data_IF_460585417990
#
_entry.id   IF_460585417990
#
_cell.length_a   1.000
_cell.length_b   1.000
_cell.length_c   1.000
_cell.angle_alpha   90.00
_cell.angle_beta   90.00
_cell.angle_gamma   90.00
#
_symmetry.space_group_name_H-M   'P 1'
#
loop_
_entity.id
_entity.type
_entity.pdbx_description
1 polymer ?
#
# COMPACT_ATOMS: atom_id res chain seq x y z
N UNK A 1 -16.23 -61.23 30.87
CA UNK A 1 -16.27 -59.64 30.54
C UNK A 1 -15.49 -58.94 29.40
N UNK A 2 -15.27 -59.92 28.25
CA UNK A 2 -14.08 -58.96 27.22
C UNK A 2 -15.51 -58.15 26.49
N UNK A 3 -16.36 -58.72 26.24
CA UNK A 3 -17.26 -57.44 25.20
C UNK A 3 -18.30 -56.76 25.48
N UNK A 4 -17.83 -55.69 26.82
CA UNK A 4 -18.49 -54.67 26.76
C UNK A 4 -17.38 -53.72 26.44
N UNK A 5 -15.83 -53.53 26.79
CA UNK A 5 -14.96 -52.83 26.23
C UNK A 5 -15.07 -52.59 24.92
N UNK A 6 -15.33 -53.66 23.68
CA UNK A 6 -15.66 -53.23 22.34
C UNK A 6 -16.41 -52.31 22.10
N UNK A 7 -17.42 -52.56 22.83
CA UNK A 7 -18.71 -51.47 22.44
C UNK A 7 -18.31 -50.02 22.45
N UNK A 8 -17.81 -49.83 23.68
CA UNK A 8 -17.37 -48.41 23.88
C UNK A 8 -16.04 -48.26 23.02
N UNK A 9 -15.32 -48.58 22.73
CA UNK A 9 -14.69 -48.10 21.57
C UNK A 9 -14.87 -48.21 20.33
N UNK A 10 -15.72 -48.49 19.68
CA UNK A 10 -16.38 -48.59 18.12
C UNK A 10 -17.46 -47.36 18.45
N UNK A 11 -18.38 -46.70 19.60
CA UNK A 11 -18.74 -45.71 19.66
C UNK A 11 -18.02 -44.54 19.57
N UNK A 12 -16.85 -44.49 19.92
CA UNK A 12 -15.82 -43.35 20.28
C UNK A 12 -15.39 -43.00 18.80
N UNK A 13 -14.95 -44.29 18.24
CA UNK A 13 -14.38 -44.17 16.47
C UNK A 13 -15.50 -43.49 15.85
N UNK A 14 -16.72 -43.51 15.86
CA UNK A 14 -17.93 -42.83 15.16
C UNK A 14 -18.43 -41.35 15.27
N UNK A 15 -17.90 -41.68 16.69
CA UNK A 15 -18.22 -39.77 17.04
C UNK A 15 -16.99 -39.07 16.61
N UNK A 16 -15.97 -39.79 16.97
CA UNK A 16 -15.23 -38.97 15.89
C UNK A 16 -14.96 -38.83 14.54
N UNK A 17 -15.55 -39.47 13.68
CA UNK A 17 -15.69 -39.38 12.23
C UNK A 17 -16.25 -38.33 12.12
N UNK A 18 -17.68 -38.82 12.80
CA UNK A 18 -19.04 -37.59 12.23
C UNK A 18 -18.44 -35.93 12.81
N UNK A 19 -17.57 -35.97 13.45
CA UNK A 19 -17.15 -34.62 14.23
C UNK A 19 -16.05 -34.07 12.58
N UNK A 20 -15.25 -35.02 12.27
CA UNK A 20 -14.21 -34.82 11.54
C UNK A 20 -14.79 -33.94 9.64
N UNK A 21 -15.65 -34.78 9.47
CA UNK A 21 -16.59 -34.64 8.42
C UNK A 21 -17.56 -33.11 8.03
N UNK A 22 -17.92 -33.20 9.40
CA UNK A 22 -18.83 -31.92 9.97
C UNK A 22 -17.97 -30.54 9.66
N UNK A 23 -16.81 -31.06 10.34
CA UNK A 23 -15.68 -29.26 9.80
C UNK A 23 -14.98 -29.23 8.62
N UNK A 24 -14.93 -30.41 7.85
CA UNK A 24 -14.15 -30.59 6.42
C UNK A 24 -14.99 -29.85 5.54
N UNK A 25 -16.40 -30.35 5.79
CA UNK A 25 -17.59 -29.52 4.96
C UNK A 25 -17.47 -28.38 5.73
N UNK A 26 -18.08 -27.32 6.84
CA UNK A 26 -17.51 -26.30 6.74
C UNK A 26 -16.89 -25.72 6.12
N UNK A 27 -15.07 -26.02 6.01
CA UNK A 27 -14.18 -25.50 5.64
C UNK A 27 -14.47 -25.40 4.06
N UNK A 28 -14.74 -26.60 3.96
CA UNK A 28 -15.17 -25.91 2.13
C UNK A 28 -16.24 -24.82 1.92
N UNK A 29 -17.08 -24.82 2.30
CA UNK A 29 -18.34 -24.05 2.49
C UNK A 29 -17.96 -22.81 2.77
N UNK A 30 -16.87 -22.58 3.74
CA UNK A 30 -16.23 -20.74 3.63
C UNK A 30 -15.50 -20.48 2.94
N UNK A 31 -14.68 -21.70 2.15
CA UNK A 31 -13.47 -21.01 1.07
C UNK A 31 -14.47 -20.65 -0.52
N UNK A 32 -15.72 -21.62 -0.28
CA UNK A 32 -16.56 -21.64 -1.54
C UNK A 32 -16.71 -20.07 -1.18
N UNK A 33 -17.79 -19.65 0.07
CA UNK A 33 -18.17 -18.48 0.00
C UNK A 33 -17.28 -17.11 -0.32
N UNK A 34 -16.17 -17.51 0.31
CA UNK A 34 -14.67 -16.53 0.24
C UNK A 34 -14.20 -16.21 -1.24
N UNK A 35 -14.34 -17.02 -2.50
CA UNK A 35 -14.10 -17.51 -3.58
C UNK A 35 -15.31 -16.62 -3.97
N UNK A 36 -16.75 -16.70 -3.87
CA UNK A 36 -17.24 -15.91 -4.33
C UNK A 36 -17.67 -14.20 -4.43
N UNK A 37 -16.77 -13.91 -3.58
CA UNK A 37 -17.16 -12.44 -3.05
C UNK A 37 -16.15 -11.51 -3.56
N UNK A 38 -14.91 -12.27 -4.13
CA UNK A 38 -14.05 -11.41 -4.74
C UNK A 38 -14.16 -10.88 -6.08
N UNK A 39 -14.68 -9.48 -6.39
CA UNK A 39 -15.20 -9.07 -7.54
C UNK A 39 -13.93 -9.03 -8.20
N UNK A 40 -13.72 -9.56 -9.62
CA UNK A 40 -12.85 -9.71 -10.34
C UNK A 40 -12.25 -8.15 -10.78
N UNK A 41 -10.79 -7.97 -10.75
CA UNK A 41 -10.04 -6.62 -10.94
C UNK A 41 -10.95 -5.64 -11.85
N UNK A 42 -11.32 -6.89 -13.73
CA UNK A 42 -12.15 -5.73 -14.22
C UNK A 42 -13.44 -5.50 -14.58
N UNK A 43 -14.04 -5.99 -13.16
CA UNK A 43 -15.33 -5.07 -12.76
C UNK A 43 -14.90 -4.11 -12.07
N UNK A 44 -13.87 -3.46 -11.29
CA UNK A 44 -13.16 -2.57 -10.80
C UNK A 44 -12.21 -1.53 -11.34
N UNK A 45 -12.66 -0.90 -12.90
CA UNK A 45 -11.65 -0.20 -13.47
C UNK A 45 -10.54 0.91 -13.01
N UNK A 46 -11.81 1.64 -12.11
CA UNK A 46 -10.34 2.85 -10.86
C UNK A 46 -9.30 1.79 -10.37
N UNK A 47 -9.19 0.36 -9.62
CA UNK A 47 -8.43 -0.43 -9.32
C UNK A 47 -7.47 -0.52 -10.08
N UNK A 48 -8.02 -1.00 -11.43
CA UNK A 48 -7.10 -1.06 -12.52
C UNK A 48 -5.96 -0.10 -12.81
N UNK A 49 -6.52 1.45 -12.97
CA UNK A 49 -5.40 2.68 -13.21
C UNK A 49 -4.46 2.80 -12.19
N UNK A 50 -5.04 2.62 -11.02
CA UNK A 50 -4.35 2.89 -9.77
C UNK A 50 -3.14 1.08 -9.60
N UNK A 51 -3.67 0.32 -10.23
CA UNK A 51 -2.50 -1.05 -10.09
C UNK A 51 -1.22 -0.87 -11.32
N UNK A 52 -1.90 -0.80 -12.53
CA UNK A 52 -0.94 -0.04 -13.62
C UNK A 52 -0.22 1.11 -13.07
N UNK A 53 -0.51 1.86 -12.73
CA UNK A 53 0.22 3.42 -12.18
C UNK A 53 1.40 2.38 -11.38
N UNK A 54 1.03 2.01 -9.92
CA UNK A 54 2.06 1.59 -9.46
C UNK A 54 3.18 0.78 -10.32
N UNK A 55 2.53 -0.31 -10.94
CA UNK A 55 3.19 -1.29 -11.29
C UNK A 55 4.58 -0.61 -12.78
N UNK A 56 3.70 0.88 -13.27
CA UNK A 56 4.70 1.55 -14.05
C UNK A 56 5.70 1.86 -13.32
N UNK A 57 5.18 3.03 -12.36
CA UNK A 57 6.37 3.27 -11.39
C UNK A 57 7.15 3.07 -10.48
N UNK A 58 7.08 1.54 -9.65
CA UNK A 58 7.56 0.61 -9.49
C UNK A 58 8.79 0.38 -10.72
N UNK A 59 9.03 0.16 -11.73
CA UNK A 59 9.48 -0.51 -12.62
C UNK A 59 10.81 0.89 -13.00
N UNK A 60 9.63 2.36 -13.21
CA UNK A 60 10.89 3.57 -13.28
C UNK A 60 11.86 3.28 -12.03
N UNK A 61 11.16 3.32 -10.80
CA UNK A 61 11.81 3.79 -9.56
C UNK A 61 13.17 2.87 -9.21
N UNK A 62 12.84 1.43 -9.71
CA UNK A 62 13.58 0.65 -10.07
C UNK A 62 14.80 0.70 -10.70
N UNK A 63 14.42 1.16 -11.87
CA UNK A 63 15.26 1.16 -13.30
C UNK A 63 16.07 2.87 -13.53
N UNK A 64 15.73 3.67 -13.03
CA UNK A 64 15.84 5.16 -13.00
C UNK A 64 16.01 5.90 -11.72
N UNK A 65 15.12 5.65 -10.96
CA UNK A 65 15.15 6.96 -9.61
C UNK A 65 16.34 5.90 -8.65
N UNK A 66 16.70 4.49 -8.69
CA UNK A 66 18.01 4.06 -8.00
C UNK A 66 18.88 4.09 -8.51
N UNK A 67 19.32 4.67 -9.49
CA UNK A 67 20.61 5.09 -10.17
C UNK A 67 21.13 6.37 -9.30
N UNK A 68 20.29 7.24 -8.76
CA UNK A 68 20.87 8.44 -7.96
C UNK A 68 20.93 8.07 -7.00
N UNK A 69 20.29 6.54 -6.32
CA UNK A 69 21.09 6.07 -4.88
C UNK A 69 21.91 4.84 -4.63
N UNK A 70 22.62 4.36 -5.84
CA UNK A 70 23.44 3.72 -5.62
C UNK A 70 24.77 4.08 -6.57
N UNK A 71 25.92 3.44 -6.22
CA UNK A 71 27.40 3.59 -6.46
C UNK A 71 27.25 2.88 -8.38
N UNK A 72 28.29 3.96 -8.60
CA UNK A 72 28.81 3.34 -9.91
C UNK A 72 28.34 1.76 -10.75
N UNK A 73 29.61 1.48 -9.63
CA UNK A 73 30.23 0.09 -9.84
C UNK A 73 28.77 -0.65 -9.60
N UNK A 74 27.65 -0.63 -9.16
CA UNK A 74 26.46 -1.45 -9.47
C UNK A 74 25.68 -1.59 -10.08
N UNK A 75 25.72 -0.04 -11.03
CA UNK A 75 24.52 0.05 -11.68
C UNK A 75 24.56 -0.64 -13.51
N UNK A 76 24.35 -1.20 -13.80
CA UNK A 76 24.16 -2.38 -14.86
C UNK A 76 24.07 -1.37 -15.83
N UNK A 77 25.39 -1.62 -17.05
CA UNK A 77 25.53 -0.49 -18.19
C UNK A 77 24.09 -0.60 -19.01
N UNK A 78 23.11 -1.02 -19.31
CA UNK A 78 21.66 -0.94 -19.68
C UNK A 78 21.20 -0.09 -18.66
N UNK A 79 21.23 0.12 -17.64
CA UNK A 79 20.43 1.14 -16.40
C UNK A 79 21.21 2.21 -16.95
N UNK A 80 22.04 2.49 -16.98
CA UNK A 80 23.26 3.59 -17.01
C UNK A 80 22.70 4.18 -18.38
N UNK A 81 22.36 3.34 -19.58
CA UNK A 81 22.36 3.82 -20.95
C UNK A 81 20.87 4.71 -20.89
N UNK A 82 19.94 4.27 -20.02
CA UNK A 82 18.39 4.27 -20.04
C UNK A 82 18.51 5.59 -19.09
N UNK A 83 18.89 6.28 -18.66
CA UNK A 83 19.46 7.73 -17.63
C UNK A 83 20.28 8.99 -18.68
N UNK A 84 20.53 8.18 -19.39
CA UNK A 84 21.80 8.86 -20.38
C UNK A 84 20.99 9.52 -21.57
N UNK A 85 20.25 8.43 -22.22
CA UNK A 85 19.41 8.85 -22.81
C UNK A 85 18.17 10.01 -22.23
N UNK A 86 17.65 9.61 -21.49
CA UNK A 86 16.83 10.34 -20.44
C UNK A 86 17.10 11.75 -20.61
N UNK A 87 18.40 12.09 -19.81
CA UNK A 87 19.00 13.39 -19.86
C UNK A 87 19.63 14.05 -21.23
N UNK A 88 19.81 13.50 -21.97
CA UNK A 88 20.31 13.90 -23.14
C UNK A 88 18.83 14.44 -23.75
N UNK A 89 17.86 13.94 -23.62
CA UNK A 89 16.04 14.50 -24.70
C UNK A 89 15.87 15.51 -23.64
N UNK A 90 15.82 15.06 -22.25
CA UNK A 90 15.32 16.02 -21.51
C UNK A 90 15.93 17.39 -20.99
N UNK A 91 17.15 17.39 -20.40
CA UNK A 91 18.23 18.19 -20.12
C UNK A 91 17.85 18.62 -18.56
N UNK A 92 17.18 17.55 -17.70
CA UNK A 92 16.52 17.64 -16.96
C UNK A 92 17.98 18.06 -15.41
N UNK A 93 17.73 19.00 -14.68
CA UNK A 93 18.68 20.12 -14.16
C UNK A 93 18.31 19.22 -12.79
N UNK A 94 17.31 18.38 -12.49
CA UNK A 94 17.10 18.25 -11.24
C UNK A 94 17.77 16.72 -10.98
N UNK A 95 17.90 16.01 -11.66
CA UNK A 95 18.08 14.43 -12.02
C UNK A 95 19.74 14.59 -12.59
N UNK A 96 20.19 15.63 -13.30
CA UNK A 96 21.73 15.85 -13.46
C UNK A 96 22.87 16.14 -12.19
N UNK A 97 21.60 17.10 -11.40
CA UNK A 97 22.28 17.74 -10.10
C UNK A 97 22.48 16.54 -9.66
N UNK A 98 21.90 15.34 -8.99
CA UNK A 98 22.32 14.26 -8.65
C UNK A 98 22.90 12.77 -9.21
N UNK A 99 23.17 13.29 -10.52
CA UNK A 99 23.93 11.89 -11.08
C UNK A 99 25.77 12.77 -11.25
N UNK A 100 25.84 13.93 -10.49
CA UNK A 100 27.24 14.24 -10.61
C UNK A 100 28.00 13.33 -9.57
N UNK A 101 29.59 13.08 -9.97
CA UNK A 101 30.09 11.61 -9.36
C UNK A 101 29.99 11.98 -7.57
N UNK A 102 29.45 12.57 -6.89
CA UNK A 102 29.49 12.32 -5.49
C UNK A 102 28.23 12.79 -4.53
N UNK A 103 26.95 12.17 -4.57
CA UNK A 103 26.18 13.06 -4.58
C UNK A 103 25.75 12.41 -2.95
N UNK A 104 25.76 11.26 -3.11
CA UNK A 104 25.68 10.46 -1.84
C UNK A 104 26.72 10.00 -0.70
N UNK A 105 28.25 10.11 -0.97
CA UNK A 105 28.95 10.14 0.10
C UNK A 105 29.28 11.33 0.53
N UNK A 106 29.02 12.47 0.08
CA UNK A 106 28.77 13.53 0.63
C UNK A 106 27.84 14.06 1.79
N UNK A 107 26.79 13.48 1.56
CA UNK A 107 25.49 13.30 2.85
C UNK A 107 25.81 12.94 3.55
N UNK A 108 26.66 11.60 3.86
CA UNK A 108 26.87 10.90 4.99
C UNK A 108 28.47 11.18 5.45
N UNK A 109 29.57 11.87 5.06
CA UNK A 109 30.22 12.42 5.54
C UNK A 109 30.68 13.81 5.43
N UNK A 110 29.50 15.12 5.19
CA UNK A 110 29.61 16.14 5.77
C UNK A 110 29.79 16.60 6.85
N UNK A 111 29.75 15.55 8.29
CA UNK A 111 29.99 16.08 9.52
C UNK A 111 31.05 15.86 9.75
N UNK A 112 32.67 15.64 9.63
CA UNK A 112 33.48 15.26 10.47
C UNK A 112 35.23 15.77 9.60
N UNK A 113 34.65 16.50 8.44
CA UNK A 113 35.79 16.91 7.65
C UNK A 113 36.77 18.26 7.83
N UNK A 114 37.45 18.77 8.87
CA UNK A 114 38.80 20.47 9.31
C UNK A 114 39.21 20.21 7.67
N UNK A 115 39.11 21.53 7.26
CA UNK A 115 39.61 21.73 5.93
C UNK A 115 41.34 21.66 5.98
N UNK A 116 41.36 20.73 5.37
CA UNK A 116 42.85 20.78 4.78
C UNK A 116 43.13 20.10 3.17
N UNK A 117 43.29 20.84 2.39
CA UNK A 117 44.08 20.33 0.99
C UNK A 117 42.89 19.92 -0.48
N UNK A 118 43.06 21.29 -1.02
CA UNK A 118 42.69 20.87 -2.76
C UNK A 118 42.67 19.91 -3.31
N UNK A 119 41.38 19.53 -3.25
CA UNK A 119 40.88 18.73 -4.03
C UNK A 119 39.62 19.47 -4.87
N UNK A 120 39.83 19.85 -6.01
CA UNK A 120 37.90 20.81 -6.17
C UNK A 120 37.11 19.39 -6.68
N UNK A 121 36.52 18.95 -5.64
CA UNK A 121 35.15 18.33 -5.96
C UNK A 121 34.14 19.08 -5.70
N UNK A 122 33.77 19.40 -6.74
CA UNK A 122 32.69 20.31 -6.83
C UNK A 122 30.88 19.38 -5.79
N UNK A 123 31.20 20.37 -4.93
CA UNK A 123 29.95 20.00 -3.82
C UNK A 123 29.01 19.99 -4.37
N UNK A 124 27.81 18.88 -3.73
CA UNK A 124 26.60 19.48 -4.83
C UNK A 124 26.01 20.87 -3.94
N UNK A 125 25.02 21.78 -4.98
CA UNK A 125 24.73 23.11 -5.22
C UNK A 125 24.04 22.89 -3.87
N UNK A 126 23.77 23.50 -2.70
CA UNK A 126 22.84 23.52 -1.33
C UNK A 126 21.26 23.69 -1.62
N UNK A 127 20.66 23.74 -3.58
CA UNK A 127 19.97 24.13 -3.76
C UNK A 127 19.23 23.01 -4.23
N UNK A 128 20.03 21.89 -3.71
CA UNK A 128 19.26 20.76 -4.69
C UNK A 128 19.20 19.34 -2.98
N UNK A 129 19.99 19.82 -2.02
CA UNK A 129 19.89 18.98 -0.79
C UNK A 129 18.26 18.37 -0.18
N UNK A 130 17.59 19.10 -0.77
CA UNK A 130 16.43 18.69 -0.60
C UNK A 130 15.71 17.87 -1.36
N UNK A 131 15.86 17.82 -2.86
CA UNK A 131 16.02 16.85 -3.86
C UNK A 131 16.32 15.36 -3.87
N UNK A 132 17.34 15.66 -3.22
CA UNK A 132 18.51 14.47 -2.77
C UNK A 132 17.61 13.52 -1.83
N UNK A 133 17.21 14.37 -0.57
CA UNK A 133 16.22 14.18 0.56
C UNK A 133 15.25 13.24 -0.03
N UNK A 134 14.35 14.30 -0.93
CA UNK A 134 13.13 13.70 -1.52
C UNK A 134 13.45 12.09 -2.06
N UNK A 135 14.36 11.78 -3.21
CA UNK A 135 14.60 10.66 -3.63
C UNK A 135 14.99 9.51 -2.61
N UNK A 136 15.63 9.93 -1.64
CA UNK A 136 15.92 8.87 -0.36
C UNK A 136 14.55 8.43 0.07
N UNK A 137 13.55 9.63 0.49
CA UNK A 137 12.26 8.89 1.40
C UNK A 137 11.42 8.39 0.32
N UNK A 138 11.06 9.30 -1.33
CA UNK A 138 10.30 8.45 -2.13
C UNK A 138 10.72 6.74 -2.41
N UNK A 139 12.20 6.33 -2.28
CA UNK A 139 12.64 4.88 -2.80
C UNK A 139 12.20 3.93 -1.46
N UNK A 140 12.64 4.71 -0.12
CA UNK A 140 12.23 4.22 1.37
C UNK A 140 10.66 4.29 1.41
N UNK A 141 9.92 5.08 1.01
CA UNK A 141 8.69 4.79 1.17
C UNK A 141 7.69 4.20 0.67
N UNK A 142 8.00 4.81 -1.08
CA UNK A 142 7.34 4.72 -2.12
C UNK A 142 7.12 3.15 -2.65
N UNK A 143 8.30 2.88 -2.80
CA UNK A 143 8.85 1.23 -3.71
C UNK A 143 7.93 0.32 -2.71
N UNK A 144 8.06 0.27 -0.90
CA UNK A 144 6.94 -0.86 -0.06
C UNK A 144 5.53 -0.26 -0.65
N UNK A 145 5.49 0.81 -0.65
CA UNK A 145 3.78 1.49 -1.06
C UNK A 145 3.57 0.80 -2.17
N UNK A 146 4.23 0.81 -3.37
CA UNK A 146 3.53 0.73 -4.62
C UNK A 146 3.82 -1.39 -4.66
N UNK A 147 4.41 -1.69 -3.94
CA UNK A 147 4.15 -3.37 -3.45
C UNK A 147 2.98 -3.92 -2.64
N UNK A 148 2.76 -3.14 -2.23
CA UNK A 148 1.49 -3.33 -1.08
C UNK A 148 0.72 -3.05 -2.21
N UNK A 149 0.58 -1.88 -2.23
CA UNK A 149 -0.64 -1.20 -3.03
C UNK A 149 -0.92 -2.38 -4.23
N UNK A 150 0.06 -3.10 -5.11
CA UNK A 150 -0.49 -3.46 -6.34
C UNK A 150 -1.05 -4.87 -5.72
N UNK A 151 0.00 -5.70 -4.04
CA UNK A 151 -1.11 -7.10 -3.85
C UNK A 151 -2.44 -6.41 -3.63
N UNK A 152 -3.08 -5.14 -2.79
CA UNK A 152 -3.63 -4.68 -2.26
C UNK A 152 -4.88 -5.35 -3.12
N UNK A 153 -4.66 -3.89 -4.40
CA UNK A 153 -5.30 -4.07 -5.82
C UNK A 153 -5.58 -5.37 -6.11
N UNK A 154 -4.97 -6.37 -6.54
CA UNK A 154 -4.86 -7.43 -7.15
C UNK A 154 -5.59 -8.43 -6.79
N UNK A 155 -5.32 -8.21 -5.20
CA UNK A 155 -5.99 -9.32 -4.23
C UNK A 155 -7.44 -9.15 -4.56
N UNK A 156 -8.18 -7.66 -4.67
CA UNK A 156 -9.63 -6.82 -4.69
C UNK A 156 -10.19 -6.91 -3.30
N UNK A 157 -9.23 -6.79 -2.56
CA UNK A 157 -10.06 -6.81 -0.90
C UNK A 157 -10.38 -5.32 -0.57
N UNK A 158 -9.99 -4.46 -1.28
CA UNK A 158 -10.16 -3.25 -1.01
C UNK A 158 -12.20 -2.88 -1.68
N UNK A 159 -12.70 -3.91 -2.05
CA UNK A 159 -13.99 -3.55 -2.64
C UNK A 159 -14.97 -4.26 -1.48
N UNK A 160 -14.48 -5.71 -1.45
CA UNK A 160 -15.01 -6.79 -0.61
C UNK A 160 -15.77 -6.46 1.13
N UNK A 161 -14.85 -6.13 1.61
CA UNK A 161 -15.10 -6.23 3.35
C UNK A 161 -15.93 -5.23 3.42
N UNK A 162 -16.68 -4.35 2.85
CA UNK A 162 -17.99 -3.72 3.47
C UNK A 162 -19.14 -4.05 3.02
N UNK A 163 -19.32 -5.16 1.99
CA UNK A 163 -21.13 -5.32 1.98
C UNK A 163 -21.25 -6.68 2.67
N UNK A 164 -19.59 -6.88 3.77
CA UNK A 164 -20.57 -8.78 3.93
C UNK A 164 -20.41 -8.85 5.11
N UNK A 165 -19.95 -7.77 5.87
CA UNK A 165 -19.92 -7.47 7.65
C UNK A 165 -21.30 -7.57 7.95
N UNK A 166 -22.24 -6.63 7.26
CA UNK A 166 -23.60 -6.29 7.46
C UNK A 166 -24.53 -7.19 7.37
N UNK A 167 -24.18 -7.84 5.83
CA UNK A 167 -25.23 -9.50 5.93
C UNK A 167 -24.97 -10.61 7.06
N UNK A 168 -23.75 -10.47 7.26
CA UNK A 168 -23.03 -11.39 8.53
C UNK A 168 -23.50 -11.11 9.49
N UNK A 169 -23.79 -10.04 10.25
CA UNK A 169 -24.46 -9.11 11.32
C UNK A 169 -26.23 -9.48 11.13
N UNK A 170 -26.78 -9.35 9.81
CA UNK A 170 -27.84 -9.64 10.15
C UNK A 170 -28.17 -11.31 10.00
N UNK A 171 -27.42 -12.14 9.47
CA UNK A 171 -27.88 -13.31 9.69
C UNK A 171 -27.69 -13.99 11.02
N UNK A 172 -26.58 -13.45 11.85
CA UNK A 172 -26.73 -13.98 12.93
C UNK A 172 -27.38 -13.48 13.62
N UNK A 173 -28.12 -12.27 13.87
CA UNK A 173 -29.09 -12.11 14.70
C UNK A 173 -30.35 -12.22 13.71
N UNK A 174 -31.04 -13.50 13.02
CA UNK A 174 -32.09 -13.86 13.05
C UNK A 174 -31.87 -15.30 13.40
N UNK A 175 -30.73 -15.73 13.17
CA UNK A 175 -30.27 -17.25 13.74
C UNK A 175 -30.65 -17.61 15.11
N UNK A 176 -29.77 -16.30 15.87
CA UNK A 176 -29.85 -16.37 17.45
C UNK A 176 -31.02 -16.14 17.83
N UNK A 177 -31.88 -15.64 17.81
CA UNK A 177 -33.20 -14.96 18.63
C UNK A 177 -34.21 -16.81 18.58
N UNK A 178 -34.17 -17.04 17.42
CA UNK A 178 -34.88 -18.35 17.60
C UNK A 178 -33.91 -19.61 18.72
N UNK A 179 -33.40 -19.97 19.11
CA UNK A 179 -32.44 -20.58 19.99
C UNK A 179 -32.34 -19.99 21.53
N UNK A 180 -32.54 -18.42 21.58
CA UNK A 180 -31.79 -18.11 22.85
C UNK A 180 -32.84 -17.72 23.78
N UNK A 181 -34.02 -17.43 23.04
CA UNK A 181 -35.70 -17.36 23.56
C UNK A 181 -35.20 -18.74 24.79
N UNK A 182 -35.19 -19.80 24.48
CA UNK A 182 -35.17 -21.45 25.52
C UNK A 182 -33.79 -21.46 26.26
N UNK A 183 -33.11 -20.17 26.02
CA UNK A 183 -32.06 -20.58 27.05
C UNK A 183 -31.30 -19.71 27.96
N UNK A 184 -31.56 -18.81 27.85
CA UNK A 184 -31.58 -17.20 28.44
C UNK A 184 -32.38 -17.13 30.19
N UNK A 185 -33.51 -17.79 29.86
CA UNK A 185 -34.14 -18.20 31.33
C UNK A 185 -33.20 -18.75 32.50
N UNK A 186 -31.60 -19.58 32.12
CA UNK A 186 -30.84 -19.90 32.95
C UNK A 186 -29.57 -19.38 33.43
N UNK A 187 -29.10 -18.58 33.01
CA UNK A 187 -27.58 -17.99 33.60
C UNK A 187 -27.56 -16.72 33.01
N UNK A 188 -27.21 -15.76 34.06
CA UNK A 188 -27.48 -14.16 34.43
C UNK A 188 -25.97 -13.71 33.48
N UNK A 189 -25.95 -12.28 33.08
CA UNK A 189 -25.36 -11.38 32.13
C UNK A 189 -23.93 -11.60 32.98
N UNK A 190 -22.72 -11.96 31.88
CA UNK A 190 -21.46 -11.35 32.41
C UNK A 190 -21.12 -11.33 31.44
N UNK A 191 -21.27 -10.21 30.46
CA UNK A 191 -20.66 -9.76 28.76
C UNK A 191 -19.37 -9.13 29.34
N UNK A 192 -18.33 -10.52 29.06
CA UNK A 192 -17.25 -9.94 29.19
C UNK A 192 -16.83 -9.41 27.71
N UNK A 193 -16.71 -7.70 27.28
CA UNK A 193 -16.28 -7.46 26.47
C UNK A 193 -14.81 -7.80 26.28
N UNK A 194 -13.91 -9.17 25.91
CA UNK A 194 -12.62 -9.17 25.89
C UNK A 194 -11.69 -8.58 24.83
N UNK A 195 -11.35 -7.65 25.22
CA UNK A 195 -10.20 -7.05 24.45
C UNK A 195 -8.89 -7.88 23.79
N UNK A 196 -9.77 -8.31 22.50
CA UNK A 196 -8.29 -9.63 22.38
C UNK A 196 -7.39 -8.67 21.41
N UNK A 197 -6.18 -7.99 22.52
CA UNK A 197 -5.00 -7.38 21.89
C UNK A 197 -4.44 -8.31 21.54
N UNK A 198 -4.28 -9.64 20.10
CA UNK A 198 -3.47 -10.27 19.28
C UNK A 198 -3.08 -9.27 18.11
N UNK A 199 -1.62 -8.99 18.37
CA UNK A 199 -0.73 -8.62 17.10
C UNK A 199 -1.01 -9.21 15.75
N UNK A 200 -2.52 -9.16 15.12
CA UNK A 200 -3.15 -9.16 14.41
C UNK A 200 -2.07 -9.08 12.93
N UNK A 201 -1.27 -10.19 12.50
CA UNK A 201 -0.56 -9.77 11.22
C UNK A 201 -1.03 -9.03 10.62
N UNK A 202 -0.75 -8.00 9.77
CA UNK A 202 -1.22 -6.97 8.74
C UNK A 202 -1.96 -7.96 7.91
N UNK A 203 -3.25 -8.53 7.50
CA UNK A 203 -4.01 -9.14 6.85
C UNK A 203 -4.08 -8.69 5.92
N UNK A 204 -3.90 -8.67 4.29
CA UNK A 204 -4.08 -8.60 2.74
C UNK A 204 -5.62 -7.65 2.76
N UNK A 205 -6.29 -8.28 3.40
CA UNK A 205 -7.69 -7.65 3.49
C UNK A 205 -7.74 -6.01 3.88
N UNK A 206 -6.63 -5.40 4.14
CA UNK A 206 -6.84 -4.61 5.91
C UNK A 206 -7.22 -3.22 5.18
N UNK A 207 -8.80 -2.89 5.59
CA UNK A 207 -8.75 -1.16 5.54
C UNK A 207 -7.91 0.12 5.38
N UNK A 208 -7.05 -0.92 6.93
CA UNK A 208 -5.81 0.04 7.01
C UNK A 208 -4.69 0.08 6.26
N UNK A 209 -5.05 -0.12 4.99
CA UNK A 209 -3.92 0.59 3.78
C UNK A 209 -4.53 1.61 3.23
N UNK A 210 -5.35 2.15 3.20
CA UNK A 210 -6.10 3.16 2.71
C UNK A 210 -5.13 4.56 3.24
N UNK A 211 -5.34 4.63 4.71
CA UNK A 211 -4.61 5.45 5.32
C UNK A 211 -3.14 5.86 4.54
N UNK A 212 -2.21 5.01 4.68
CA UNK A 212 -1.17 4.58 3.75
C UNK A 212 -1.04 5.41 2.53
N UNK A 213 -2.17 4.49 1.65
CA UNK A 213 -2.36 4.93 0.41
C UNK A 213 -2.22 6.68 0.26
N UNK A 214 -3.16 7.25 1.35
CA UNK A 214 -3.46 8.42 1.46
C UNK A 214 -2.03 9.20 1.63
N UNK A 215 -1.29 8.97 2.77
CA UNK A 215 -0.44 9.31 2.78
C UNK A 215 0.66 9.55 2.15
N UNK A 216 1.40 8.54 1.53
CA UNK A 216 2.01 7.92 -0.33
C UNK A 216 1.23 9.08 -1.05
N UNK A 217 0.44 8.89 -1.34
CA UNK A 217 -0.31 9.98 -2.29
C UNK A 217 -0.07 11.59 -2.52
N UNK A 218 0.17 11.96 -1.01
CA UNK A 218 -0.16 13.34 -0.40
C UNK A 218 1.24 13.47 -0.90
N UNK A 219 2.25 12.78 -0.10
CA UNK A 219 3.64 12.81 -0.18
C UNK A 219 4.38 12.95 -1.76
N UNK A 220 3.81 11.96 -2.49
CA UNK A 220 4.62 12.37 -4.44
C UNK A 220 3.96 13.17 -4.99
N UNK A 221 2.75 13.75 -4.57
CA UNK A 221 1.85 15.03 -5.28
C UNK A 221 2.77 15.88 -4.71
N UNK A 222 2.98 16.19 -3.80
CA UNK A 222 3.43 17.19 -2.83
C UNK A 222 5.50 17.48 -3.69
N UNK A 223 6.31 16.50 -3.58
CA UNK A 223 7.14 16.28 -4.47
C UNK A 223 7.49 16.66 -5.54
N UNK A 224 6.33 16.07 -6.32
CA UNK A 224 6.20 16.30 -7.33
C UNK A 224 6.43 17.54 -8.01
N UNK A 225 5.20 18.34 -7.04
CA UNK A 225 4.80 19.63 -7.72
C UNK A 225 5.70 20.61 -6.88
N UNK A 226 7.29 20.41 -6.57
CA UNK A 226 7.99 20.88 -5.96
C UNK A 226 8.66 20.92 -7.15
N UNK A 227 9.50 19.69 -7.72
CA UNK A 227 9.60 19.84 -8.52
C UNK A 227 9.49 19.97 -10.06
N UNK A 228 8.40 19.96 -10.37
CA UNK A 228 7.33 20.50 -11.31
C UNK A 228 7.93 22.64 -10.99
N UNK A 229 7.55 22.82 -9.74
CA UNK A 229 7.92 24.57 -9.47
C UNK A 229 9.06 24.52 -9.82
N UNK A 230 10.35 23.77 -9.54
CA UNK A 230 11.53 24.53 -9.98
C UNK A 230 11.75 23.93 -11.22
N UNK A 231 11.65 22.83 -11.96
CA UNK A 231 11.81 23.28 -13.67
C UNK A 231 10.99 24.44 -14.00
N UNK A 232 9.98 25.23 -13.50
CA UNK A 232 9.16 25.96 -13.83
C UNK A 232 9.40 27.28 -13.68
N UNK A 233 9.96 27.23 -12.82
CA UNK A 233 10.22 28.77 -11.60
C UNK A 233 11.88 29.19 -11.66
N UNK A 234 12.66 27.56 -11.38
CA UNK A 234 13.90 27.72 -10.80
C UNK A 234 15.22 28.64 -11.66
N UNK A 235 16.15 28.98 -11.06
CA UNK A 235 16.92 30.04 -12.35
C UNK A 235 17.43 28.88 -13.05
N UNK A 236 17.97 27.47 -13.09
CA UNK A 236 18.09 26.71 -14.48
C UNK A 236 17.25 26.44 -15.38
N UNK A 237 15.39 27.12 -15.33
CA UNK A 237 14.63 27.31 -16.16
C UNK A 237 14.57 27.97 -17.18
N UNK A 238 15.82 29.04 -16.96
CA UNK A 238 15.82 29.96 -18.56
C UNK A 238 17.10 29.64 -19.15
N UNK A 239 17.79 28.14 -19.07
CA UNK A 239 18.82 27.68 -19.54
C UNK A 239 18.04 26.33 -20.50
N UNK A 240 16.84 26.06 -20.16
CA UNK A 240 15.87 24.91 -20.55
C UNK A 240 15.09 25.73 -21.89
N UNK A 241 15.43 24.91 -22.78
CA UNK A 241 14.68 24.78 -24.53
C UNK A 241 13.06 24.80 -24.12
N UNK A 242 12.27 24.95 -24.85
CA UNK A 242 10.96 25.04 -24.66
C UNK A 242 10.47 23.47 -25.33
N UNK A 243 11.49 22.97 -25.93
CA UNK A 243 10.95 21.39 -26.26
C UNK A 243 11.66 20.74 -24.94
N UNK A 244 12.69 21.20 -24.20
CA UNK A 244 13.03 20.22 -22.72
C UNK A 244 11.68 20.39 -21.94
N UNK A 245 11.21 21.73 -21.50
CA UNK A 245 10.34 21.75 -20.71
C UNK A 245 9.22 21.26 -21.43
N UNK A 246 9.01 21.04 -22.26
CA UNK A 246 7.51 19.91 -22.77
C UNK A 246 7.85 18.95 -22.46
N UNK A 247 8.81 18.39 -22.81
CA UNK A 247 9.37 16.74 -22.35
C UNK A 247 9.20 16.52 -20.60
N UNK A 248 9.56 17.52 -19.95
CA UNK A 248 9.44 17.69 -18.33
C UNK A 248 8.25 17.56 -18.16
N UNK A 249 7.60 18.48 -18.84
CA UNK A 249 6.24 18.55 -18.14
C UNK A 249 5.68 17.14 -18.62
N UNK A 250 5.61 16.94 -19.72
CA UNK A 250 4.90 15.50 -20.26
C UNK A 250 5.23 14.01 -19.31
N UNK A 251 5.94 14.47 -18.92
CA UNK A 251 7.16 13.03 -17.50
C UNK A 251 6.05 13.78 -15.75
N UNK A 252 6.03 15.09 -15.54
CA UNK A 252 5.12 15.37 -13.98
C UNK A 252 4.17 15.65 -14.08
N UNK A 253 3.55 15.97 -14.93
CA UNK A 253 2.20 16.65 -14.99
C UNK A 253 1.13 15.38 -14.45
N UNK A 254 1.29 14.16 -15.00
CA UNK A 254 1.13 12.82 -14.77
C UNK A 254 0.81 12.39 -13.14
N UNK A 255 2.41 12.66 -12.76
CA UNK A 255 3.02 12.21 -11.93
C UNK A 255 2.39 13.22 -10.24
N UNK A 256 1.95 14.58 -10.80
CA UNK A 256 0.98 15.09 -9.99
C UNK A 256 -0.46 14.73 -10.12
N UNK A 257 -0.99 14.57 -11.52
CA UNK A 257 -2.39 14.40 -11.26
C UNK A 257 -3.09 12.80 -10.74
N UNK A 258 -2.13 12.13 -11.19
CA UNK A 258 -2.78 10.44 -10.97
C UNK A 258 -2.35 10.33 -9.23
N UNK A 259 -1.38 10.25 -8.53
CA UNK A 259 -1.84 10.85 -7.19
C UNK A 259 -2.21 11.34 -6.42
N UNK A 260 -2.64 12.85 -7.01
CA UNK A 260 -3.92 13.42 -6.32
C UNK A 260 -5.02 12.65 -6.63
N UNK A 261 -5.45 11.77 -7.69
CA UNK A 261 -6.86 11.51 -7.93
C UNK A 261 -6.71 10.29 -6.67
N UNK A 262 -5.60 9.30 -6.68
CA UNK A 262 -5.58 8.08 -6.02
C UNK A 262 -6.31 8.46 -4.41
N UNK A 263 -5.31 9.36 -4.27
CA UNK A 263 -5.62 10.36 -3.18
C UNK A 263 -7.48 10.57 -2.41
N UNK A 264 -7.87 11.41 -3.31
CA UNK A 264 -9.37 11.80 -3.50
C UNK A 264 -9.80 10.49 -3.38
N UNK A 265 -9.76 9.35 -3.96
CA UNK A 265 -10.29 8.29 -4.35
C UNK A 265 -10.33 7.41 -2.88
N UNK A 266 -9.02 7.10 -2.21
CA UNK A 266 -8.66 6.73 -1.00
C UNK A 266 -9.33 7.15 0.16
N UNK A 267 -9.52 8.55 -0.02
CA UNK A 267 -10.47 9.53 0.94
C UNK A 267 -11.46 9.21 1.23
N UNK A 268 -12.33 9.09 -0.29
CA UNK A 268 -13.17 9.06 -0.61
C UNK A 268 -14.14 7.46 0.11
N UNK A 269 -13.09 6.80 0.30
CA UNK A 269 -13.53 5.24 0.77
C UNK A 269 -13.44 5.09 2.04
N UNK A 270 -12.19 5.70 2.57
CA UNK A 270 -12.12 5.62 3.76
C UNK A 270 -13.25 6.61 4.62
N UNK A 271 -13.93 7.36 4.04
CA UNK A 271 -15.22 8.22 4.78
C UNK A 271 -16.17 7.16 4.90
N UNK A 272 -16.56 6.82 3.47
CA UNK A 272 -17.47 5.59 3.71
C UNK A 272 -17.72 4.67 4.66
N UNK A 273 -15.96 4.04 4.99
CA UNK A 273 -16.12 3.14 5.53
C UNK A 273 -16.63 3.64 7.39
N UNK A 274 -16.23 5.15 7.62
CA UNK A 274 -16.02 5.79 9.23
C UNK A 274 -17.61 5.72 9.12
N UNK A 275 -18.57 6.29 8.01
CA UNK A 275 -19.79 6.57 7.73
C UNK A 275 -20.93 5.36 8.09
N UNK A 276 -20.25 4.53 7.74
CA UNK A 276 -20.92 2.68 7.79
C UNK A 276 -20.56 2.44 9.59
N UNK A 277 -19.73 2.72 10.25
CA UNK A 277 -19.36 2.40 11.05
C UNK A 277 -19.81 2.73 12.18
N UNK A 278 -20.40 4.37 11.86
CA UNK A 278 -21.16 5.42 12.90
C UNK A 278 -22.34 4.90 12.67
N UNK A 279 -23.19 4.23 11.48
CA UNK A 279 -24.74 3.80 11.65
C UNK A 279 -24.22 2.56 12.31
N UNK A 280 -23.43 1.32 12.46
CA UNK A 280 -23.57 0.18 12.97
C UNK A 280 -23.59 0.65 14.28
N UNK A 281 -23.12 1.39 15.03
CA UNK A 281 -23.02 1.73 16.56
C UNK A 281 -23.99 2.10 16.92
N UNK A 282 -24.79 3.14 15.92
CA UNK A 282 -26.23 4.05 16.45
C UNK A 282 -27.23 2.89 16.80
N UNK A 283 -27.14 1.87 15.37
CA UNK A 283 -28.05 0.81 15.40
C UNK A 283 -28.12 0.09 16.76
N UNK A 284 -26.53 -0.65 17.29
CA UNK A 284 -26.60 -0.91 18.52
C UNK A 284 -27.43 -1.05 19.71
N UNK A 285 -26.75 1.28 19.62
CA UNK A 285 -27.89 1.73 21.02
C UNK A 285 -28.76 1.67 21.36
N UNK A 286 -29.93 1.52 20.19
CA UNK A 286 -30.88 1.43 19.96
C UNK A 286 -31.70 0.09 20.38
N UNK A 287 -31.16 -0.98 20.39
CA UNK A 287 -31.51 -2.29 21.10
C UNK A 287 -31.19 -2.42 22.64
#
# INVERSE_FOLDING_TARGET
MSSASDTRRAAAQSQSQSQGQSQASALKSMDQVNKSIRRPLSKRPLDMIWMTFFIVHLAASLLVDSQTLMPDNVIPASQSNLLHAYLKDSSDPLISALTSPAPLGHLFHASTRTSTSTSTSKALPHNYAWFATSMILEFAVQVPVFVLGTIALWRGELACSVSEGERRARRTVTSHESRVTSLIRSVGPLIIVRGCSTRVPIHPDDARIYPVLIFYSSLATFTTLQCLVTVLYGPESLSLSRSNKQVLLSGYIPFVIVPLALGCDMLRRCRALIERAKRTEAWLKKR
#
